data_IF_594823190940
#
_entry.id   IF_594823190940
#
_cell.length_a   1.000
_cell.length_b   1.000
_cell.length_c   1.000
_cell.angle_alpha   90.00
_cell.angle_beta   90.00
_cell.angle_gamma   90.00
#
_symmetry.space_group_name_H-M   'P 1'
#
loop_
_entity.id
_entity.type
_entity.pdbx_description
1 polymer ?
#
# COMPACT_ATOMS: atom_id res chain seq x y z
N UNK A 1 -12.33 -21.89 -22.67
CA UNK A 1 -13.07 -22.14 -20.87
C UNK A 1 -14.58 -21.41 -21.67
N UNK A 2 -15.36 -22.61 -21.06
CA UNK A 2 -16.82 -22.81 -20.65
C UNK A 2 -17.43 -20.99 -20.29
N UNK A 3 -18.56 -20.31 -20.56
CA UNK A 3 -19.49 -19.21 -20.74
C UNK A 3 -19.14 -19.24 -18.76
N UNK A 4 -19.40 -19.93 -17.82
CA UNK A 4 -19.82 -20.10 -16.14
C UNK A 4 -18.25 -19.77 -15.55
N UNK A 5 -17.22 -20.59 -16.75
CA UNK A 5 -15.89 -20.46 -15.76
C UNK A 5 -15.27 -18.67 -16.64
N UNK A 6 -15.60 -18.33 -17.51
CA UNK A 6 -15.17 -16.83 -17.88
C UNK A 6 -16.06 -15.75 -16.81
N UNK A 7 -17.30 -16.02 -16.79
CA UNK A 7 -17.76 -15.11 -15.46
C UNK A 7 -17.25 -14.66 -14.34
N UNK A 8 -16.85 -16.21 -13.79
CA UNK A 8 -16.09 -16.26 -12.38
C UNK A 8 -14.35 -15.76 -12.40
N UNK A 9 -13.99 -15.93 -13.94
CA UNK A 9 -12.42 -15.31 -14.10
C UNK A 9 -12.97 -13.76 -13.89
N UNK A 10 -14.01 -13.11 -14.68
CA UNK A 10 -13.60 -11.67 -14.55
C UNK A 10 -14.15 -11.26 -13.33
N UNK A 11 -15.37 -12.13 -12.39
CA UNK A 11 -15.31 -11.67 -10.64
C UNK A 11 -13.77 -11.63 -10.46
N UNK A 12 -12.72 -12.62 -10.17
CA UNK A 12 -11.99 -12.93 -9.93
C UNK A 12 -11.07 -11.59 -10.17
N UNK A 13 -10.88 -11.08 -11.31
CA UNK A 13 -10.07 -10.13 -11.89
C UNK A 13 -10.54 -8.44 -11.13
N UNK A 14 -11.81 -8.24 -11.06
CA UNK A 14 -12.43 -7.46 -10.53
C UNK A 14 -12.66 -7.04 -9.03
N UNK A 15 -11.85 -8.19 -8.43
CA UNK A 15 -12.30 -8.38 -6.83
C UNK A 15 -10.81 -7.47 -6.28
N UNK A 16 -11.48 -6.76 -5.22
CA UNK A 16 -10.74 -5.55 -4.76
C UNK A 16 -10.10 -5.94 -2.74
N UNK A 17 -10.64 -7.06 -2.66
CA UNK A 17 -10.15 -7.57 -1.41
C UNK A 17 -9.57 -9.23 -1.32
N UNK A 18 -8.91 -9.58 -0.45
CA UNK A 18 -8.84 -10.77 -0.65
C UNK A 18 -10.43 -11.63 0.19
N UNK A 19 -11.46 -11.01 1.16
CA UNK A 19 -12.37 -11.54 1.38
C UNK A 19 -13.79 -12.10 0.25
N UNK A 20 -13.57 -10.62 -0.34
CA UNK A 20 -14.35 -11.03 -2.05
C UNK A 20 -13.67 -11.98 -2.79
N UNK A 21 -12.48 -12.31 -2.43
CA UNK A 21 -11.46 -13.64 -3.43
C UNK A 21 -12.08 -15.04 -2.71
N UNK A 22 -11.83 -14.64 -1.81
CA UNK A 22 -12.62 -16.56 -1.22
C UNK A 22 -14.06 -16.47 -1.65
N UNK A 23 -14.83 -15.86 -1.27
CA UNK A 23 -16.57 -15.99 -1.43
C UNK A 23 -16.30 -15.82 -2.75
N UNK A 24 -15.49 -15.73 -4.03
CA UNK A 24 -15.48 -16.04 -5.54
C UNK A 24 -15.00 -17.55 -5.30
N UNK A 25 -13.88 -18.13 -4.83
CA UNK A 25 -13.28 -19.51 -4.54
C UNK A 25 -14.28 -20.39 -4.44
N UNK A 26 -14.94 -20.47 -3.08
CA UNK A 26 -16.26 -20.73 -2.74
C UNK A 26 -17.30 -20.99 -3.75
N UNK A 27 -17.55 -20.30 -4.49
CA UNK A 27 -18.56 -20.10 -5.26
C UNK A 27 -17.84 -21.30 -6.21
N UNK A 28 -17.43 -20.94 -7.32
CA UNK A 28 -16.40 -21.86 -8.34
C UNK A 28 -16.67 -23.02 -7.82
N UNK A 29 -15.92 -23.39 -6.79
CA UNK A 29 -15.41 -24.27 -6.26
C UNK A 29 -16.50 -25.66 -5.99
N UNK A 30 -17.68 -25.10 -5.77
CA UNK A 30 -19.13 -25.80 -5.55
C UNK A 30 -19.50 -25.46 -6.86
N UNK A 31 -19.56 -24.81 -7.70
CA UNK A 31 -20.27 -24.98 -8.94
C UNK A 31 -20.15 -26.25 -9.85
N UNK A 32 -21.05 -27.40 -9.68
CA UNK A 32 -20.62 -28.67 -10.61
C UNK A 32 -21.10 -28.38 -12.03
N UNK A 33 -20.93 -27.30 -12.46
CA UNK A 33 -21.46 -27.08 -14.02
C UNK A 33 -19.63 -26.85 -14.49
N UNK A 34 -18.59 -26.43 -13.98
CA UNK A 34 -17.28 -26.53 -14.16
C UNK A 34 -16.30 -26.99 -14.41
N UNK A 35 -16.26 -27.84 -15.55
CA UNK A 35 -15.22 -28.92 -15.75
C UNK A 35 -13.65 -28.72 -15.24
N UNK A 36 -12.99 -29.88 -15.22
CA UNK A 36 -11.54 -30.36 -13.90
C UNK A 36 -10.56 -29.11 -14.67
N UNK A 37 -10.68 -29.23 -15.99
CA UNK A 37 -9.50 -27.93 -16.70
C UNK A 37 -10.08 -26.33 -16.14
N UNK A 38 -10.83 -26.16 -16.52
CA UNK A 38 -11.49 -24.91 -16.07
C UNK A 38 -11.33 -24.86 -14.81
N UNK A 39 -11.70 -25.33 -13.70
CA UNK A 39 -11.54 -25.35 -12.20
C UNK A 39 -9.90 -25.03 -12.23
N UNK A 40 -9.25 -25.89 -12.47
CA UNK A 40 -7.99 -25.82 -12.34
C UNK A 40 -6.96 -24.61 -13.05
N UNK A 41 -7.44 -23.70 -14.28
CA UNK A 41 -7.62 -22.57 -14.31
C UNK A 41 -7.84 -20.98 -13.55
N UNK A 42 -8.92 -21.83 -12.82
CA UNK A 42 -10.11 -20.39 -11.83
C UNK A 42 -8.52 -20.30 -10.79
N UNK A 43 -8.57 -21.92 -9.97
CA UNK A 43 -7.89 -22.03 -8.82
C UNK A 43 -6.35 -20.78 -9.22
N UNK A 44 -5.72 -21.38 -10.26
CA UNK A 44 -4.16 -20.68 -10.81
C UNK A 44 -4.87 -18.97 -10.57
N UNK A 45 -5.76 -18.47 -10.89
CA UNK A 45 -6.31 -16.88 -11.15
C UNK A 45 -6.52 -16.99 -10.23
N UNK A 46 -6.85 -17.11 -9.26
CA UNK A 46 -7.54 -16.84 -7.87
C UNK A 46 -6.15 -17.03 -6.70
N UNK A 47 -5.27 -17.99 -6.96
CA UNK A 47 -4.08 -17.52 -6.51
C UNK A 47 -3.41 -16.02 -6.81
N UNK A 48 -2.76 -15.98 -7.94
CA UNK A 48 -2.51 -15.00 -8.52
C UNK A 48 -2.94 -13.99 -7.99
N UNK A 49 -4.30 -13.86 -8.02
CA UNK A 49 -4.96 -12.67 -7.38
C UNK A 49 -4.48 -12.53 -6.17
N UNK A 50 -4.63 -13.12 -5.60
CA UNK A 50 -4.22 -13.05 -4.11
C UNK A 50 -3.34 -12.78 -3.66
N UNK A 51 -2.48 -13.28 -4.30
CA UNK A 51 -0.71 -12.86 -4.47
C UNK A 51 -0.59 -11.32 -4.73
N UNK A 52 -1.37 -10.58 -6.08
CA UNK A 52 -1.48 -9.25 -6.00
C UNK A 52 -1.82 -8.21 -5.22
N UNK A 53 -3.06 -8.89 -4.58
CA UNK A 53 -4.09 -8.40 -3.39
C UNK A 53 -3.02 -8.14 -2.47
N UNK A 54 -2.33 -9.04 -2.14
CA UNK A 54 -1.64 -9.23 -0.83
C UNK A 54 -0.32 -8.40 -0.82
N UNK A 55 0.49 -7.88 -2.76
CA UNK A 55 1.75 -7.27 -2.20
C UNK A 55 1.26 -5.75 -2.02
N UNK A 56 -0.38 -5.86 -2.83
CA UNK A 56 -0.85 -3.95 -2.88
C UNK A 56 -0.62 -3.43 -1.28
N UNK A 57 -1.98 -4.62 -0.68
CA UNK A 57 -1.94 -4.06 0.67
C UNK A 57 -0.27 -4.03 1.91
N UNK A 58 0.58 -4.59 1.38
CA UNK A 58 1.94 -4.43 1.88
C UNK A 58 2.37 -3.22 1.38
N UNK A 59 2.55 -3.27 -0.02
CA UNK A 59 3.26 -2.02 -0.39
C UNK A 59 2.77 -0.78 0.07
N UNK A 60 1.09 -0.17 0.44
CA UNK A 60 0.24 0.86 0.97
C UNK A 60 0.65 0.84 2.42
N UNK A 61 0.73 -0.39 3.39
CA UNK A 61 1.24 -0.27 4.41
C UNK A 61 2.25 0.79 5.21
N UNK A 62 3.47 0.53 4.07
CA UNK A 62 4.84 0.86 3.75
C UNK A 62 4.96 2.05 3.40
N UNK A 63 4.26 2.50 2.78
CA UNK A 63 4.13 3.95 1.78
C UNK A 63 3.28 4.57 3.37
N UNK A 64 2.47 4.17 3.99
CA UNK A 64 1.71 4.84 4.90
C UNK A 64 3.23 4.87 6.57
N UNK A 65 3.90 4.30 6.67
CA UNK A 65 4.85 3.98 7.97
C UNK A 65 5.60 4.88 7.15
N UNK A 66 6.34 5.02 5.87
CA UNK A 66 7.36 5.87 5.26
C UNK A 66 6.90 7.71 5.37
N UNK A 67 5.77 7.32 4.93
CA UNK A 67 5.07 9.03 5.30
C UNK A 67 4.86 9.95 6.69
N UNK A 68 3.77 8.68 7.92
CA UNK A 68 3.99 9.01 8.86
C UNK A 68 5.89 9.47 9.55
N UNK A 69 6.47 8.73 8.98
CA UNK A 69 7.90 9.04 9.69
C UNK A 69 8.56 10.46 9.44
N UNK A 70 8.47 10.37 7.45
CA UNK A 70 8.51 11.63 6.88
C UNK A 70 8.25 13.30 7.67
N UNK A 71 6.60 12.84 8.14
CA UNK A 71 5.94 14.30 8.58
C UNK A 71 6.61 14.23 9.99
N UNK A 72 6.92 12.82 10.73
CA UNK A 72 7.42 13.36 12.11
C UNK A 72 9.08 14.22 12.26
N UNK A 73 9.77 13.77 11.46
CA UNK A 73 11.26 14.24 10.88
C UNK A 73 11.09 15.56 10.88
N UNK A 74 9.78 15.76 9.43
CA UNK A 74 9.66 17.11 9.31
C UNK A 74 9.43 18.29 10.55
N UNK A 75 8.37 17.76 10.71
CA UNK A 75 7.59 18.24 11.89
C UNK A 75 8.92 18.89 13.43
N UNK A 76 9.25 17.65 13.65
CA UNK A 76 10.30 17.80 14.72
C UNK A 76 11.40 18.99 14.28
N UNK A 77 12.10 18.95 12.81
CA UNK A 77 12.76 19.86 12.41
C UNK A 77 12.41 21.53 12.44
N UNK A 78 11.17 21.52 12.08
CA UNK A 78 10.52 23.01 11.88
C UNK A 78 10.05 23.35 13.45
N UNK A 79 9.77 22.98 14.60
CA UNK A 79 9.75 23.12 15.92
C UNK A 79 10.77 23.63 16.49
N UNK A 80 11.80 22.57 16.28
CA UNK A 80 12.89 23.32 16.78
C UNK A 80 13.52 24.31 16.18
N UNK A 81 13.45 24.68 15.05
CA UNK A 81 13.92 25.84 14.43
C UNK A 81 13.39 27.08 14.93
N UNK A 82 12.03 26.72 15.37
CA UNK A 82 11.58 27.55 15.97
C UNK A 82 11.46 28.39 17.52
N UNK A 83 12.32 27.34 17.85
CA UNK A 83 12.49 27.54 19.44
C UNK A 83 14.26 27.42 19.64
N UNK A 84 15.06 28.34 18.88
CA UNK A 84 16.92 27.90 19.20
C UNK A 84 17.05 27.82 20.45
N UNK A 85 16.13 28.65 21.25
CA UNK A 85 16.59 29.02 22.65
C UNK A 85 16.54 27.77 23.36
N UNK A 86 15.71 26.91 22.93
CA UNK A 86 15.34 25.65 24.00
C UNK A 86 16.74 24.40 23.28
N UNK A 87 16.65 24.37 22.39
CA UNK A 87 18.04 23.19 21.54
C UNK A 87 19.06 23.83 21.33
N UNK A 88 20.64 23.56 21.19
CA UNK A 88 21.70 23.57 20.30
C UNK A 88 21.90 23.23 19.13
N UNK A 89 22.72 24.09 18.54
CA UNK A 89 23.38 24.44 16.88
C UNK A 89 23.43 22.86 16.41
N UNK A 90 24.35 22.20 17.42
CA UNK A 90 24.04 20.55 17.21
C UNK A 90 22.99 19.80 16.75
N UNK A 91 22.08 19.53 18.12
CA UNK A 91 20.48 19.37 17.64
C UNK A 91 20.02 19.40 16.97
N UNK A 92 19.77 20.73 16.12
CA UNK A 92 19.31 21.56 15.58
C UNK A 92 19.60 20.79 13.74
N UNK A 93 21.12 21.06 13.57
CA UNK A 93 21.88 20.05 12.15
C UNK A 93 21.30 18.76 12.49
N UNK A 94 21.81 17.94 13.17
CA UNK A 94 21.65 16.75 13.32
C UNK A 94 19.88 15.92 13.05
N UNK A 95 19.00 17.13 13.51
CA UNK A 95 17.46 17.23 12.91
C UNK A 95 17.41 17.63 11.44
N UNK A 96 17.88 18.59 11.28
CA UNK A 96 18.11 18.53 9.67
C UNK A 96 19.16 17.60 8.62
N UNK A 97 19.69 16.92 9.10
CA UNK A 97 19.97 15.81 8.65
C UNK A 97 18.97 14.61 8.56
N UNK A 98 18.35 14.11 9.73
CA UNK A 98 17.45 12.92 9.71
C UNK A 98 16.12 13.24 8.80
N UNK A 99 15.93 14.81 8.72
CA UNK A 99 14.75 14.72 7.89
C UNK A 99 15.33 14.83 6.25
N UNK A 100 15.84 15.15 6.31
CA UNK A 100 17.08 15.46 4.91
C UNK A 100 17.26 14.26 4.01
N UNK A 101 17.74 13.19 4.81
CA UNK A 101 17.90 11.55 4.68
C UNK A 101 16.45 10.77 4.32
N UNK A 102 15.81 11.44 5.40
CA UNK A 102 14.25 10.25 4.52
C UNK A 102 13.64 11.33 3.26
N UNK A 103 13.79 12.77 3.42
CA UNK A 103 13.34 13.57 2.33
C UNK A 103 13.63 13.15 1.03
N UNK A 104 14.98 12.42 0.98
CA UNK A 104 15.52 12.09 -0.36
C UNK A 104 14.91 10.78 -0.52
N UNK A 105 14.72 9.74 0.12
CA UNK A 105 14.45 8.35 -0.05
C UNK A 105 12.92 8.85 -0.74
N UNK A 106 11.87 9.86 -0.63
CA UNK A 106 10.92 10.23 -0.90
C UNK A 106 11.23 10.91 -2.42
N UNK A 107 11.78 11.18 -2.38
CA UNK A 107 12.41 12.26 -4.12
C UNK A 107 12.89 10.61 -4.90
N UNK A 108 13.64 9.96 -4.17
CA UNK A 108 14.53 9.05 -4.84
C UNK A 108 13.24 7.66 -5.54
N UNK A 109 12.18 7.67 -4.71
CA UNK A 109 10.99 6.56 -4.85
C UNK A 109 10.03 7.50 -5.77
N UNK A 110 10.43 8.75 -6.37
CA UNK A 110 9.11 9.54 -6.80
C UNK A 110 7.74 9.33 -5.97
N UNK A 111 7.91 10.25 -4.58
CA UNK A 111 6.47 9.60 -4.11
C UNK A 111 6.10 10.78 -3.77
N UNK A 112 7.17 11.92 -3.90
CA UNK A 112 6.69 13.47 -3.20
C UNK A 112 4.96 13.90 -3.71
N UNK A 113 4.39 13.57 -4.53
CA UNK A 113 3.20 13.87 -5.11
C UNK A 113 2.39 13.19 -4.53
N UNK A 114 2.25 11.66 -3.96
CA UNK A 114 1.40 11.00 -3.36
C UNK A 114 1.71 11.28 -1.14
N UNK A 115 2.82 11.60 -1.42
CA UNK A 115 3.11 12.10 0.16
C UNK A 115 1.90 13.65 0.47
N UNK A 116 2.50 14.66 -0.58
CA UNK A 116 1.52 15.44 -0.23
C UNK A 116 0.01 15.32 0.00
N UNK A 117 -0.49 14.26 -0.97
CA UNK A 117 -1.49 14.63 -1.02
C UNK A 117 -2.06 13.31 0.46
N UNK A 118 -0.99 12.56 0.91
CA UNK A 118 -1.37 11.73 2.10
C UNK A 118 -1.10 12.81 3.38
N UNK A 119 -0.82 13.33 3.63
CA UNK A 119 -0.31 14.64 4.82
C UNK A 119 -1.60 15.33 4.21
N UNK A 120 -2.17 15.70 3.38
CA UNK A 120 -3.43 16.45 3.16
C UNK A 120 -4.68 15.88 3.88
N UNK A 121 -4.89 14.52 3.42
CA UNK A 121 -5.46 13.44 3.90
C UNK A 121 -5.42 13.12 5.80
N UNK A 122 -4.08 13.59 6.23
CA UNK A 122 -4.09 12.59 7.36
C UNK A 122 -3.77 14.08 7.68
N UNK A 123 -3.95 15.36 8.22
CA UNK A 123 -3.49 16.41 9.32
C UNK A 123 -3.02 16.26 10.31
N UNK A 124 -3.68 15.08 10.93
CA UNK A 124 -3.32 14.92 12.49
C UNK A 124 -2.36 13.60 12.93
N UNK A 125 -1.96 13.53 11.65
CA UNK A 125 -0.71 12.26 11.64
C UNK A 125 0.32 12.69 12.45
#
# INVERSE_FOLDING_TARGET
MMKNAKTYLTRIQAAATERELTSIEIAFKQDMSINCDDLGKLCRAAEDKRYTLRNNAETLRLKDILFQRTKAEMDAYHDMSRKPESWTAEDIAHQRIRFCSIWQVIEETELADEYEAWKEANPNA
#
